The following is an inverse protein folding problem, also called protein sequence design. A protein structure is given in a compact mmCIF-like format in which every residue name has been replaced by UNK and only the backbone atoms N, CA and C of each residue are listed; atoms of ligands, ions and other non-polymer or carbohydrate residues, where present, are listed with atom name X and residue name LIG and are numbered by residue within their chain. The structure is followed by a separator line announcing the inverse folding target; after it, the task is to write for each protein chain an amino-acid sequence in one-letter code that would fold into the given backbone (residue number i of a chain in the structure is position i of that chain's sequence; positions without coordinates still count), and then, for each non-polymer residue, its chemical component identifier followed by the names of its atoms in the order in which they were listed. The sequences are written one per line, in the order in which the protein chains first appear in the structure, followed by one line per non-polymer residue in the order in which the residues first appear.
data_IF_388965659130
#
_entry.id   IF_388965659130
#
_cell.length_a   1.000
_cell.length_b   1.000
_cell.length_c   1.000
_cell.angle_alpha   90.00
_cell.angle_beta   90.00
_cell.angle_gamma   90.00
#
_symmetry.space_group_name_H-M   'P 1'
#
loop_
_entity.id
_entity.type
_entity.pdbx_description
1 polymer ?
#
# COMPACT_ATOMS: atom_id res chain seq x y z
N UNK A 1 -9.09 -12.77 1.98
CA UNK A 1 -8.28 -12.15 1.56
C UNK A 1 -8.38 -11.92 -0.06
N UNK A 2 -8.64 -10.86 -0.36
CA UNK A 2 -8.72 -10.97 -1.48
C UNK A 2 -7.26 -10.65 -2.14
N UNK A 3 -7.11 -11.15 -3.33
CA UNK A 3 -5.37 -10.56 -4.27
C UNK A 3 -5.44 -10.13 -5.52
N UNK A 4 -4.61 -9.05 -5.26
CA UNK A 4 -4.83 -8.57 -7.09
C UNK A 4 -2.88 -9.01 -7.64
N UNK A 5 -2.91 -9.58 -8.17
CA UNK A 5 -1.81 -9.88 -8.89
C UNK A 5 -1.52 -9.32 -10.09
N UNK A 6 -2.49 -8.43 -10.61
CA UNK A 6 -1.89 -7.26 -11.65
C UNK A 6 -1.75 -6.42 -10.94
N UNK A 7 -1.05 -5.40 -11.37
CA UNK A 7 -0.39 -4.12 -10.85
C UNK A 7 -0.43 -2.75 -11.72
N UNK A 8 -1.74 -3.28 -12.47
CA UNK A 8 -2.27 -1.93 -13.39
C UNK A 8 -2.35 -0.62 -12.23
N UNK A 9 -2.26 0.25 -12.72
CA UNK A 9 -2.40 1.87 -11.91
C UNK A 9 -4.45 1.70 -12.27
N UNK A 10 -4.78 1.14 -13.48
CA UNK A 10 -6.07 1.42 -13.40
C UNK A 10 -6.97 0.31 -12.96
N UNK A 11 -6.25 -0.99 -12.42
CA UNK A 11 -6.94 -1.95 -11.40
C UNK A 11 -7.05 -1.22 -10.37
N UNK A 12 -5.85 -1.08 -9.77
CA UNK A 12 -5.92 -0.11 -7.99
C UNK A 12 -7.13 0.74 -7.82
N UNK A 13 -6.81 1.73 -9.06
CA UNK A 13 -8.17 2.96 -9.03
C UNK A 13 -9.15 2.28 -9.09
N UNK A 14 -9.61 1.28 -9.91
CA UNK A 14 -11.29 0.55 -9.98
C UNK A 14 -11.36 0.15 -8.57
N UNK A 15 -10.06 -0.66 -8.01
CA UNK A 15 -10.61 -1.13 -6.55
C UNK A 15 -11.00 0.26 -5.55
N UNK A 16 -10.01 0.94 -5.64
CA UNK A 16 -10.15 1.88 -4.43
C UNK A 16 -11.58 2.43 -4.42
N UNK A 17 -11.90 2.96 -6.15
CA UNK A 17 -13.13 3.44 -6.10
C UNK A 17 -14.49 2.44 -6.20
N UNK A 18 -14.34 1.52 -6.66
CA UNK A 18 -15.65 1.07 -6.82
C UNK A 18 -15.75 0.01 -5.20
N UNK A 19 -14.96 -0.25 -4.05
CA UNK A 19 -15.18 -0.53 -3.29
C UNK A 19 -15.23 0.18 -1.50
N UNK A 20 -15.93 -0.11 -0.68
CA UNK A 20 -15.68 0.83 0.29
C UNK A 20 -14.49 0.28 1.47
N UNK A 21 -13.27 0.82 1.01
CA UNK A 21 -12.11 0.55 2.22
C UNK A 21 -12.07 0.82 2.94
N UNK A 22 -13.16 1.17 3.72
CA UNK A 22 -12.53 1.71 5.12
C UNK A 22 -12.87 0.89 6.24
N UNK A 23 -11.83 1.55 7.03
CA UNK A 23 -11.27 0.12 7.97
C UNK A 23 -10.79 -0.86 7.72
N UNK A 24 -10.43 -1.51 6.61
CA UNK A 24 -9.64 -2.23 5.93
C UNK A 24 -8.43 -2.77 6.08
N UNK A 25 -8.00 -3.05 6.60
CA UNK A 25 -6.42 -3.60 6.07
C UNK A 25 -5.67 -3.97 5.00
N UNK A 26 -5.19 -3.14 4.14
CA UNK A 26 -4.24 -3.29 3.00
C UNK A 26 -2.74 -3.25 3.02
N UNK A 27 -2.05 -4.27 1.94
CA UNK A 27 -1.00 -4.59 2.16
C UNK A 27 -0.35 -4.19 0.79
N UNK A 28 0.54 -3.31 0.35
CA UNK A 28 0.76 -3.10 -1.22
C UNK A 28 2.15 -3.16 -1.19
N UNK A 29 2.60 -4.62 -1.74
CA UNK A 29 3.90 -5.26 -1.86
C UNK A 29 4.52 -4.47 -2.76
N UNK A 30 5.89 -4.37 -3.02
CA UNK A 30 6.39 -3.41 -3.95
C UNK A 30 6.28 -2.51 -4.30
N UNK A 31 6.11 -1.36 -2.92
CA UNK A 31 5.75 0.28 -3.18
C UNK A 31 6.23 1.63 -3.72
N UNK A 32 7.51 0.86 -3.88
CA UNK A 32 8.80 1.45 -4.27
C UNK A 32 8.93 2.94 -3.71
N UNK A 33 8.70 3.89 -4.71
CA UNK A 33 8.83 5.22 -4.52
C UNK A 33 7.58 5.64 -3.76
N UNK A 34 6.61 4.96 -3.81
CA UNK A 34 5.60 5.62 -3.36
C UNK A 34 4.02 6.23 -4.18
N UNK A 35 4.63 5.71 -5.82
CA UNK A 35 3.88 6.11 -6.41
C UNK A 35 2.48 5.96 -6.47
N UNK A 36 1.79 4.94 -5.41
CA UNK A 36 0.56 4.48 -5.66
C UNK A 36 0.01 5.41 -4.58
N UNK A 37 0.85 5.90 -3.11
CA UNK A 37 0.17 6.45 -2.59
C UNK A 37 -1.19 7.56 -2.17
N UNK A 38 -1.03 8.03 -3.42
CA UNK A 38 -2.05 9.67 -3.76
C UNK A 38 -3.27 8.45 -3.99
N UNK A 39 -3.78 7.28 -4.28
CA UNK A 39 -4.22 6.50 -4.86
C UNK A 39 -5.29 6.34 -3.26
N UNK A 40 -4.43 5.81 -2.54
CA UNK A 40 -4.53 5.49 -1.12
C UNK A 40 -5.20 6.44 -0.39
N UNK A 41 -4.56 7.74 -0.41
CA UNK A 41 -4.57 8.78 0.35
C UNK A 41 -6.24 9.16 1.12
N UNK A 42 -7.13 8.77 0.12
CA UNK A 42 -8.53 9.16 0.55
C UNK A 42 -9.80 8.13 0.77
N UNK A 43 -9.40 6.14 0.77
CA UNK A 43 -9.91 5.51 1.31
C UNK A 43 -10.35 5.01 2.67
N UNK A 44 -9.72 5.85 3.86
CA UNK A 44 -9.95 5.48 4.57
C UNK A 44 -9.30 4.15 5.39
N UNK A 45 -8.84 3.66 4.23
CA UNK A 45 -8.37 1.89 4.73
C UNK A 45 -7.08 2.00 5.54
N UNK A 46 -6.39 1.37 6.70
CA UNK A 46 -5.57 1.42 7.04
C UNK A 46 -3.92 0.61 6.15
N UNK A 47 -3.30 1.40 5.40
CA UNK A 47 -2.39 1.15 4.79
C UNK A 47 -1.18 0.85 5.02
N UNK A 48 -1.07 -0.12 5.05
CA UNK A 48 0.58 -1.25 5.03
C UNK A 48 0.99 -1.35 3.77
N UNK A 49 2.50 -0.83 3.21
CA UNK A 49 3.47 -1.38 2.73
C UNK A 49 4.91 -1.51 2.60
N UNK A 50 5.82 -2.59 2.04
CA UNK A 50 6.72 -3.06 2.12
C UNK A 50 7.60 -2.92 0.40
N UNK A 51 9.06 -2.55 0.43
CA UNK A 51 9.74 -2.73 -0.16
C UNK A 51 10.87 -3.22 0.33
N UNK A 52 12.08 -3.83 -0.58
CA UNK A 52 13.50 -4.29 -0.37
C UNK A 52 14.52 -3.42 -0.51
N UNK A 53 14.05 -2.20 -1.10
CA UNK A 53 15.18 -1.05 -1.52
C UNK A 53 15.15 0.07 -0.31
N UNK A 54 15.97 0.02 0.39
CA UNK A 54 15.73 1.49 1.43
C UNK A 54 15.27 2.88 0.81
N UNK A 55 15.92 2.69 -0.38
CA UNK A 55 16.46 4.63 -0.57
C UNK A 55 14.87 4.63 -1.35
N UNK A 56 14.01 3.84 -1.52
CA UNK A 56 12.96 3.69 -1.98
C UNK A 56 12.40 3.79 -0.81
N UNK A 57 11.99 3.05 0.12
CA UNK A 57 11.14 3.40 1.59
C UNK A 57 11.28 5.16 1.70
N UNK A 58 12.70 5.20 2.20
CA UNK A 58 12.79 6.72 2.14
C UNK A 58 12.06 7.94 1.76
N UNK A 59 12.00 7.12 0.10
CA UNK A 59 11.10 8.23 -0.37
C UNK A 59 9.85 8.46 0.32
N UNK A 60 9.14 7.16 -0.46
CA UNK A 60 7.80 7.09 -0.07
C UNK A 60 7.17 7.17 0.85
N UNK A 61 8.30 7.02 2.61
CA UNK A 61 8.07 7.39 3.72
C UNK A 61 7.70 9.14 3.52
N UNK A 62 8.69 9.83 3.30
CA UNK A 62 8.71 11.30 2.57
C UNK A 62 7.53 11.63 2.43
N UNK A 63 6.97 10.75 1.27
CA UNK A 63 5.87 11.66 0.68
C UNK A 63 4.65 11.24 1.56
N UNK A 64 4.95 10.49 2.17
CA UNK A 64 3.63 10.21 2.73
C UNK A 64 3.16 10.81 4.21
N UNK A 65 4.40 11.30 4.57
CA UNK A 65 4.68 12.59 5.59
C UNK A 65 4.06 13.77 5.15
N UNK A 66 4.59 14.42 4.05
CA UNK A 66 3.58 15.47 3.20
C UNK A 66 2.30 15.38 2.97
N UNK A 67 1.95 14.19 2.44
CA UNK A 67 0.38 14.30 2.10
C UNK A 67 -0.02 13.85 3.44
N UNK A 68 0.16 13.77 4.78
CA UNK A 68 -0.30 13.57 5.96
C UNK A 68 -1.17 12.56 6.46
N UNK A 69 -0.28 11.00 5.36
CA UNK A 69 -0.99 9.83 5.65
C UNK A 69 -0.42 8.85 6.93
N UNK A 70 -1.11 8.50 6.95
CA UNK A 70 -0.29 7.04 8.37
C UNK A 70 -0.71 6.07 7.79
N UNK A 71 1.08 5.83 7.21
CA UNK A 71 1.04 4.16 6.30
C UNK A 71 2.29 3.68 7.56
N UNK A 72 2.06 2.58 7.48
CA UNK A 72 3.02 1.33 7.85
C UNK A 72 3.90 0.70 7.16
N UNK A 73 5.38 1.16 6.41
CA UNK A 73 6.31 0.40 6.05
C UNK A 73 7.09 -0.53 6.65
N UNK A 74 7.49 -1.16 5.50
CA UNK A 74 8.04 -2.25 6.25
C UNK A 74 9.58 -2.82 4.85
N UNK A 75 10.87 -2.34 5.47
CA UNK A 75 11.60 -2.94 4.90
C UNK A 75 11.67 -4.87 4.38
N UNK A 76 11.17 -4.91 2.81
CA UNK A 76 11.31 -6.39 2.51
C UNK A 76 10.56 -6.64 1.73
N UNK A 77 9.94 -8.08 1.28
CA UNK A 77 9.19 -8.74 0.64
C UNK A 77 7.70 -8.63 1.85
N UNK A 78 7.20 -9.28 1.38
CA UNK A 78 5.88 -9.38 1.63
C UNK A 78 6.10 -10.46 3.02
N UNK A 79 7.52 -11.09 3.69
CA UNK A 79 7.84 -11.81 4.99
C UNK A 79 8.12 -11.05 5.73
N UNK A 80 8.61 -9.29 5.34
CA UNK A 80 9.06 -8.95 6.69
C UNK A 80 7.47 -7.80 7.01
N UNK A 81 6.46 -7.88 6.41
CA UNK A 81 5.27 -7.32 7.26
C UNK A 81 5.08 -8.45 8.18
N UNK A 82 4.30 -8.14 9.35
CA UNK A 82 3.44 -8.30 10.37
C UNK A 82 2.60 -10.08 10.32
N UNK A 83 2.55 -10.89 10.25
CA UNK A 83 1.78 -11.86 10.14
C UNK A 83 0.30 -11.71 10.21
N UNK A 84 -0.37 -11.22 10.00
CA UNK A 84 -1.54 -10.25 10.21
C UNK A 84 -2.60 -10.69 9.01
N UNK A 85 -3.87 -10.93 9.35
CA UNK A 85 -4.84 -10.89 8.12
C UNK A 85 -5.16 -9.49 7.21
N UNK A 86 -4.33 -9.44 6.44
CA UNK A 86 -4.98 -8.29 5.89
C UNK A 86 -6.24 -8.39 4.57
N UNK A 87 -7.06 -7.59 4.20
CA UNK A 87 -8.26 -7.89 3.65
C UNK A 87 -8.04 -7.48 2.02
N UNK A 88 -7.14 -6.77 1.80
CA UNK A 88 -6.61 -7.14 0.37
C UNK A 88 -4.58 -6.80 0.34
N UNK A 89 -4.37 -7.85 -0.61
CA UNK A 89 -2.96 -7.12 -1.01
C UNK A 89 -2.66 -7.28 -2.30
N UNK A 90 -2.05 -5.97 -2.37
CA UNK A 90 -1.82 -5.75 -4.14
C UNK A 90 -0.36 -5.92 -4.49
N UNK A 91 0.35 -6.75 -5.34
CA UNK A 91 1.61 -6.61 -5.53
C UNK A 91 1.60 -6.21 -6.83
N UNK A 92 2.85 -5.29 -6.96
CA UNK A 92 3.24 -4.44 -7.82
C UNK A 92 4.74 -5.02 -8.63
#
# INVERSE_FOLDING_TARGET
MEEIRKNHNNAKRDLIQSTTLDGQHILDVGCGFGGDLQKWHKCGANINMCDPEPEALLEAKSRAKNMHMRVNFYEGDIHACPKRKFDVVCFN
#
